data_IF_493044343865
#
_entry.id   IF_493044343865
#
_cell.length_a   1.000
_cell.length_b   1.000
_cell.length_c   1.000
_cell.angle_alpha   90.00
_cell.angle_beta   90.00
_cell.angle_gamma   90.00
#
_symmetry.space_group_name_H-M   'P 1'
#
loop_
_entity.id
_entity.type
_entity.pdbx_description
1 polymer ?
#
# COMPACT_ATOMS: atom_id res chain seq x y z
N UNK A 1 -3.56 2.11 -22.64
CA UNK A 1 -4.59 2.10 -21.14
C UNK A 1 -4.45 1.05 -20.44
N UNK A 2 -3.11 0.63 -19.25
CA UNK A 2 -3.47 -0.27 -18.81
C UNK A 2 -3.65 -0.08 -17.18
N UNK A 3 -3.95 -1.27 -16.50
CA UNK A 3 -3.87 -1.49 -15.02
C UNK A 3 -2.37 -2.03 -14.69
N UNK A 4 -1.38 -1.04 -13.97
CA UNK A 4 -0.38 -1.65 -13.34
C UNK A 4 -0.76 -3.01 -12.30
N UNK A 5 0.60 -3.70 -12.51
CA UNK A 5 0.37 -4.61 -11.62
C UNK A 5 1.44 -4.15 -10.48
N UNK A 6 0.91 -4.41 -8.87
CA UNK A 6 1.86 -4.15 -7.62
C UNK A 6 1.55 -5.00 -7.10
N UNK A 7 3.51 -5.84 -6.00
CA UNK A 7 3.18 -6.91 -5.38
C UNK A 7 4.13 -6.06 -4.28
N UNK A 8 3.66 -6.67 -3.09
CA UNK A 8 4.35 -5.76 -1.77
C UNK A 8 5.74 -6.99 -1.31
N UNK A 9 6.64 -6.18 -1.06
CA UNK A 9 7.96 -6.84 -0.55
C UNK A 9 8.80 -7.76 -1.75
N UNK A 10 8.04 -7.51 -2.80
CA UNK A 10 8.49 -8.21 -4.52
C UNK A 10 9.72 -8.56 -4.39
N UNK A 11 10.84 -7.79 -4.17
CA UNK A 11 12.12 -7.94 -4.36
C UNK A 11 12.35 -8.05 -2.78
N UNK A 12 12.56 -8.17 -2.16
CA UNK A 12 13.27 -8.28 -0.13
C UNK A 12 13.13 -9.63 0.38
N UNK A 13 12.15 -10.64 -0.12
CA UNK A 13 11.53 -12.01 0.03
C UNK A 13 10.85 -12.40 -0.52
N UNK A 14 10.54 -13.40 -0.69
CA UNK A 14 9.24 -14.70 -1.34
C UNK A 14 9.16 -15.87 -0.64
N UNK A 15 8.76 -17.04 -1.61
CA UNK A 15 8.95 -18.40 -1.30
C UNK A 15 10.16 -19.25 -1.14
N UNK A 16 10.81 -19.35 0.04
CA UNK A 16 11.46 -20.09 -0.34
C UNK A 16 12.73 -19.38 -0.45
N UNK A 17 13.13 -18.00 -0.13
CA UNK A 17 13.98 -17.21 -0.46
C UNK A 17 14.02 -15.74 -0.07
N UNK A 18 15.55 -15.25 0.65
CA UNK A 18 15.47 -14.11 1.24
C UNK A 18 16.60 -13.02 0.80
N UNK A 19 16.29 -11.61 0.81
CA UNK A 19 17.22 -11.25 0.50
C UNK A 19 18.41 -11.33 -0.71
N UNK A 20 17.95 -12.00 -1.73
CA UNK A 20 18.79 -12.45 -3.07
C UNK A 20 18.92 -11.17 -3.92
N UNK A 21 19.53 -10.55 -4.38
CA UNK A 21 19.78 -9.54 -5.39
C UNK A 21 19.15 -10.40 -6.31
N UNK A 22 18.06 -8.94 -7.45
CA UNK A 22 17.55 -8.98 -8.33
C UNK A 22 16.31 -10.61 -8.44
N UNK A 23 15.98 -10.68 -7.72
CA UNK A 23 15.07 -12.06 -7.29
C UNK A 23 13.62 -11.41 -7.21
N UNK A 24 12.72 -12.28 -7.61
CA UNK A 24 11.17 -11.70 -7.47
C UNK A 24 10.48 -12.91 -7.70
N UNK A 25 9.59 -13.44 -7.29
CA UNK A 25 8.50 -14.36 -7.32
C UNK A 25 7.83 -14.61 -8.63
N UNK A 26 7.68 -12.95 -8.46
CA UNK A 26 6.73 -12.06 -9.89
C UNK A 26 7.33 -12.71 -11.34
N UNK A 27 8.92 -11.99 -11.18
CA UNK A 27 9.63 -12.33 -12.33
C UNK A 27 9.93 -13.45 -12.55
N UNK A 28 10.15 -14.41 -11.71
CA UNK A 28 10.53 -16.17 -12.24
C UNK A 28 9.24 -16.70 -12.76
N UNK A 29 7.85 -16.00 -12.34
CA UNK A 29 6.79 -16.80 -13.22
C UNK A 29 6.76 -15.96 -14.64
N UNK A 30 6.76 -14.96 -15.00
CA UNK A 30 6.49 -14.10 -15.90
C UNK A 30 7.76 -13.55 -16.92
N UNK A 31 8.72 -13.68 -16.38
CA UNK A 31 10.00 -12.97 -16.76
C UNK A 31 10.14 -11.20 -16.62
N UNK A 32 8.84 -10.42 -16.37
CA UNK A 32 9.01 -9.32 -15.24
C UNK A 32 8.57 -8.90 -13.93
N UNK A 33 9.08 -7.91 -13.72
CA UNK A 33 8.88 -7.41 -12.35
C UNK A 33 7.41 -6.80 -12.60
N UNK A 34 7.05 -6.70 -11.27
CA UNK A 34 6.07 -5.84 -10.86
C UNK A 34 6.23 -4.24 -11.35
N UNK A 35 4.79 -3.85 -11.89
CA UNK A 35 5.01 -2.23 -12.20
C UNK A 35 5.26 -1.57 -11.05
N UNK A 36 4.55 -1.58 -10.19
CA UNK A 36 4.56 -0.98 -8.69
C UNK A 36 5.17 -2.38 -7.51
N UNK A 37 5.90 -1.51 -6.56
CA UNK A 37 6.34 -2.52 -5.67
C UNK A 37 6.04 -1.67 -4.07
N UNK A 38 5.89 -2.36 -3.44
CA UNK A 38 5.30 -1.57 -2.02
C UNK A 38 6.31 -2.12 -0.93
N UNK A 39 6.54 -1.18 -0.04
CA UNK A 39 7.32 -1.50 1.32
C UNK A 39 6.59 -1.05 2.27
N UNK A 40 6.71 -1.45 3.47
CA UNK A 40 6.58 -0.85 5.14
C UNK A 40 6.91 -0.23 5.70
N UNK A 41 6.81 1.13 6.47
CA UNK A 41 7.69 1.69 7.30
C UNK A 41 7.59 1.14 8.87
N UNK A 42 7.00 0.19 8.98
CA UNK A 42 6.98 0.11 10.73
C UNK A 42 8.12 -0.47 11.54
N UNK A 43 7.90 -0.06 12.15
CA UNK A 43 9.71 -0.12 13.31
C UNK A 43 10.20 0.70 12.67
N UNK A 44 10.55 1.03 11.61
CA UNK A 44 11.52 2.51 11.12
C UNK A 44 11.19 3.77 11.99
N UNK A 45 9.70 3.62 12.27
CA UNK A 45 10.18 4.95 12.90
C UNK A 45 10.43 4.96 14.59
N UNK A 46 10.98 3.85 15.34
CA UNK A 46 11.73 3.79 16.57
C UNK A 46 13.15 3.51 16.11
N UNK A 47 13.67 4.09 15.16
CA UNK A 47 15.01 3.99 14.45
C UNK A 47 15.88 2.67 14.45
N UNK A 48 14.68 1.71 14.72
CA UNK A 48 15.02 0.10 14.10
C UNK A 48 16.15 0.03 12.63
N UNK A 49 16.87 -0.60 13.07
CA UNK A 49 17.75 -0.80 11.37
C UNK A 49 16.71 -1.67 10.24
N UNK A 50 16.02 -2.56 11.17
CA UNK A 50 14.90 -3.30 9.62
C UNK A 50 13.10 -2.71 10.33
N UNK A 51 12.35 -3.32 9.54
CA UNK A 51 11.01 -3.13 9.60
C UNK A 51 10.30 -4.27 10.09
N UNK A 52 8.97 -3.99 10.24
CA UNK A 52 8.22 -5.05 11.11
C UNK A 52 8.27 -6.88 10.54
N UNK A 53 8.65 -6.48 8.97
CA UNK A 53 8.89 -7.69 8.14
C UNK A 53 10.43 -8.50 8.17
N UNK A 54 11.38 -7.79 9.58
CA UNK A 54 12.99 -8.00 9.65
C UNK A 54 13.38 -7.45 8.15
N UNK A 55 12.94 -6.74 7.20
CA UNK A 55 13.87 -6.49 6.33
C UNK A 55 14.53 -5.09 6.60
N UNK A 56 15.86 -5.19 6.54
CA UNK A 56 16.41 -4.15 6.86
C UNK A 56 16.33 -2.48 5.84
N UNK A 57 16.35 -1.53 6.59
CA UNK A 57 16.16 -0.22 5.80
C UNK A 57 17.20 0.16 4.86
N UNK A 58 18.11 -0.44 4.77
CA UNK A 58 19.12 0.17 3.55
C UNK A 58 18.43 -0.96 2.19
N UNK A 59 18.29 -1.97 2.64
CA UNK A 59 17.79 -3.01 1.47
C UNK A 59 16.61 -2.77 0.78
N UNK A 60 15.54 -1.96 1.84
CA UNK A 60 14.22 -1.47 1.11
C UNK A 60 14.96 0.12 0.45
N UNK A 61 15.61 0.57 0.83
CA UNK A 61 16.22 1.99 -0.01
C UNK A 61 16.43 1.36 -1.47
N UNK A 62 17.65 0.24 -1.21
CA UNK A 62 18.35 0.07 -2.63
C UNK A 62 17.09 -1.07 -3.15
N UNK A 63 15.87 -1.35 -2.98
CA UNK A 63 15.32 -1.76 -3.71
C UNK A 63 14.12 -0.68 -4.66
N UNK A 64 13.73 0.37 -3.76
CA UNK A 64 13.31 1.61 -4.00
C UNK A 64 13.76 2.00 -5.31
N UNK A 65 15.43 2.41 -5.14
CA UNK A 65 16.17 3.18 -5.75
C UNK A 65 16.34 2.14 -7.34
N UNK A 66 16.33 0.81 -7.09
CA UNK A 66 16.05 -0.21 -8.40
C UNK A 66 14.48 -0.10 -9.23
N UNK A 67 13.43 -0.03 -8.41
CA UNK A 67 12.25 0.21 -8.58
C UNK A 67 12.07 1.05 -9.51
N UNK A 68 13.13 2.25 -9.22
CA UNK A 68 12.80 4.07 -9.95
C UNK A 68 13.62 3.57 -11.15
N UNK A 69 14.62 3.06 -11.46
CA UNK A 69 15.60 2.77 -12.23
C UNK A 69 14.86 1.51 -13.76
N UNK A 70 13.84 0.93 -13.33
CA UNK A 70 13.01 0.15 -13.90
C UNK A 70 11.65 1.09 -14.86
N UNK A 71 11.64 2.52 -14.27
CA UNK A 71 10.84 3.11 -14.27
C UNK A 71 9.30 2.81 -14.22
N UNK A 72 9.10 1.91 -13.10
CA UNK A 72 8.06 1.62 -12.01
C UNK A 72 8.20 2.58 -10.65
N UNK A 73 6.66 2.50 -10.35
CA UNK A 73 5.88 3.14 -9.41
C UNK A 73 6.52 2.35 -7.73
N UNK A 74 7.35 3.01 -6.55
CA UNK A 74 7.01 2.79 -5.44
C UNK A 74 5.25 2.78 -4.61
N UNK A 75 5.17 2.43 -3.94
CA UNK A 75 4.01 2.66 -2.72
C UNK A 75 4.30 2.10 -1.33
N UNK A 76 4.31 3.17 -0.23
CA UNK A 76 4.82 2.80 1.12
C UNK A 76 3.90 2.86 1.91
N UNK A 77 3.50 2.15 2.49
CA UNK A 77 2.37 1.66 4.07
C UNK A 77 3.07 1.63 5.26
N UNK A 78 2.52 2.05 6.12
CA UNK A 78 2.64 2.22 7.67
C UNK A 78 1.72 1.47 8.62
N UNK A 79 2.39 0.48 8.63
CA UNK A 79 2.31 -0.37 10.73
C UNK A 79 2.57 -0.13 11.88
N UNK A 80 1.86 1.61 11.45
CA UNK A 80 2.89 2.04 12.46
C UNK A 80 2.52 1.30 14.13
N UNK A 81 3.50 1.33 14.95
CA UNK A 81 3.27 1.23 16.26
C UNK A 81 2.63 1.57 17.30
N UNK A 82 1.98 1.36 18.30
CA UNK A 82 0.95 2.50 18.98
C UNK A 82 1.85 3.36 20.28
N UNK A 83 1.63 4.41 19.73
CA UNK A 83 2.59 5.54 20.34
C UNK A 83 2.07 5.28 21.62
N UNK A 84 1.01 4.96 22.40
CA UNK A 84 0.32 5.50 23.50
C UNK A 84 0.76 3.90 24.53
N UNK A 85 0.40 2.72 24.15
CA UNK A 85 0.47 1.34 24.79
C UNK A 85 1.81 0.49 24.49
N UNK A 86 2.63 1.02 23.35
CA UNK A 86 4.10 0.56 22.91
C UNK A 86 3.18 -0.70 22.28
N UNK A 87 2.65 -0.88 22.26
CA UNK A 87 1.79 -2.21 21.27
C UNK A 87 2.29 -2.14 19.63
N UNK A 88 1.98 -3.04 18.81
CA UNK A 88 1.82 -3.18 17.69
C UNK A 88 0.70 -2.02 16.90
N UNK A 89 0.04 -2.20 15.18
CA UNK A 89 -0.51 -1.46 14.88
C UNK A 89 -1.70 -1.72 15.21
N UNK A 90 -2.08 -3.19 15.48
CA UNK A 90 -3.51 -3.98 15.81
C UNK A 90 -3.33 -4.13 17.66
N UNK A 91 -3.11 -2.92 18.06
CA UNK A 91 -3.11 -2.69 19.24
C UNK A 91 -4.37 -2.00 19.47
N UNK A 92 -5.65 -2.39 19.37
CA UNK A 92 -7.14 -1.81 19.86
C UNK A 92 -7.14 -1.00 21.35
N UNK A 93 -6.51 -1.96 22.06
CA UNK A 93 -6.80 -1.70 23.50
C UNK A 93 -7.32 -0.52 24.18
N UNK A 94 -6.77 0.33 23.47
CA UNK A 94 -7.17 2.14 24.05
C UNK A 94 -8.17 2.64 22.92
N UNK A 95 -9.08 3.30 23.05
CA UNK A 95 -9.41 4.01 22.19
C UNK A 95 -9.02 5.43 22.02
N UNK A 96 -8.06 6.11 22.79
CA UNK A 96 -7.62 7.19 23.13
C UNK A 96 -6.56 7.43 22.56
N UNK A 97 -6.05 6.71 21.19
CA UNK A 97 -4.47 7.21 20.93
C UNK A 97 -4.35 8.01 19.86
N UNK A 98 -4.94 8.04 18.78
CA UNK A 98 -5.33 9.02 17.97
C UNK A 98 -5.47 10.63 19.26
N UNK A 99 -6.29 10.53 19.59
CA UNK A 99 -6.26 11.49 20.47
C UNK A 99 -5.19 12.08 21.20
N UNK A 100 -4.34 11.24 21.36
CA UNK A 100 -3.47 11.18 22.08
C UNK A 100 -1.97 12.05 21.76
N UNK A 101 -2.03 11.24 20.41
CA UNK A 101 -0.85 12.33 19.44
C UNK A 101 -1.12 13.39 18.84
N UNK A 102 -2.49 14.06 18.98
CA UNK A 102 -2.49 14.85 18.06
C UNK A 102 -1.79 16.53 18.84
N UNK A 103 -1.92 17.62 18.32
CA UNK A 103 -1.13 18.84 18.92
C UNK A 103 -2.28 18.93 20.71
N UNK A 104 -1.58 18.79 21.71
CA UNK A 104 -1.72 19.35 22.93
C UNK A 104 -2.03 18.04 23.62
N UNK A 105 -1.74 16.76 22.83
CA UNK A 105 -2.16 15.50 23.58
C UNK A 105 -0.59 15.29 24.18
N UNK A 106 -0.93 13.85 25.13
CA UNK A 106 0.06 13.69 25.97
C UNK A 106 1.48 12.63 25.25
N UNK A 107 0.84 12.25 24.27
CA UNK A 107 1.68 11.56 23.28
C UNK A 107 2.13 12.23 21.74
N UNK A 108 1.58 14.03 21.83
CA UNK A 108 2.13 13.89 21.04
C UNK A 108 3.65 14.75 20.19
N UNK A 109 4.38 15.19 21.22
CA UNK A 109 5.83 15.04 20.92
C UNK A 109 6.35 13.77 20.67
N UNK A 110 6.28 12.58 20.99
CA UNK A 110 6.80 11.29 21.19
C UNK A 110 6.37 11.12 19.38
N UNK A 111 5.25 11.30 19.01
CA UNK A 111 4.64 10.66 17.63
C UNK A 111 5.18 12.24 16.92
N UNK A 112 5.49 13.33 17.34
CA UNK A 112 6.02 14.05 16.28
C UNK A 112 7.58 13.10 16.03
N UNK A 113 7.91 13.06 17.06
CA UNK A 113 9.66 12.40 16.89
C UNK A 113 9.68 11.03 15.37
N UNK A 114 8.17 10.32 15.83
CA UNK A 114 8.19 9.24 14.89
C UNK A 114 7.99 9.45 13.83
N UNK A 115 7.56 10.52 13.43
CA UNK A 115 7.03 11.48 11.87
C UNK A 115 8.40 12.14 11.52
N UNK A 116 8.90 12.38 12.16
CA UNK A 116 10.32 12.54 11.83
C UNK A 116 11.31 11.84 11.33
N UNK A 117 11.57 10.67 12.16
CA UNK A 117 11.61 9.76 11.41
C UNK A 117 11.71 8.67 10.18
N UNK A 118 10.57 9.01 9.55
CA UNK A 118 9.80 8.99 8.74
C UNK A 118 9.42 9.95 7.28
N UNK A 119 9.92 11.17 8.15
CA UNK A 119 10.65 11.95 6.90
C UNK A 119 11.75 12.09 6.69
N UNK A 120 12.37 11.73 7.44
CA UNK A 120 14.26 11.63 7.47
C UNK A 120 14.40 9.89 6.42
N UNK A 121 13.62 8.97 6.55
CA UNK A 121 13.55 7.96 5.72
C UNK A 121 13.22 8.57 4.01
N UNK A 122 11.85 9.25 3.98
CA UNK A 122 11.32 9.90 2.31
C UNK A 122 12.09 10.39 1.90
N UNK A 123 13.11 11.45 2.54
CA UNK A 123 13.77 12.75 2.32
C UNK A 123 15.25 12.12 1.93
N UNK A 124 15.62 10.74 2.43
CA UNK A 124 16.84 9.96 2.08
C UNK A 124 16.73 9.23 0.37
N UNK A 125 15.51 9.25 0.35
CA UNK A 125 15.15 8.07 -1.16
C UNK A 125 15.72 9.20 -2.53
N UNK A 126 16.70 8.82 -2.47
CA UNK A 126 17.40 9.14 -3.73
C UNK A 126 18.36 8.56 -4.51
N UNK A 127 18.73 8.88 -5.98
CA UNK A 127 19.64 8.16 -6.26
C UNK A 127 20.72 8.58 -6.28
N UNK A 128 22.10 7.39 -6.91
CA UNK A 128 23.43 8.15 -6.92
C UNK A 128 23.79 9.49 -7.06
N UNK A 129 22.94 10.22 -7.93
CA UNK A 129 23.29 11.49 -8.47
C UNK A 129 22.45 12.63 -7.70
N UNK A 130 21.85 12.25 -6.88
CA UNK A 130 20.88 12.95 -5.80
C UNK A 130 19.49 13.25 -6.52
N UNK A 131 18.58 12.38 -7.15
CA UNK A 131 17.83 13.03 -7.70
C UNK A 131 16.99 11.84 -6.94
N UNK A 132 15.63 13.17 -6.32
CA UNK A 132 14.68 12.78 -5.60
C UNK A 132 13.47 11.75 -5.90
N UNK A 133 13.60 10.58 -5.82
CA UNK A 133 12.51 8.99 -6.17
C UNK A 133 11.16 9.90 -5.16
N UNK A 134 10.39 9.73 -6.24
CA UNK A 134 8.62 10.16 -5.88
C UNK A 134 8.18 8.15 -5.52
N UNK A 135 7.45 9.12 -4.22
CA UNK A 135 6.76 7.12 -3.73
C UNK A 135 5.51 8.33 -3.32
N UNK A 136 4.46 7.15 -3.91
CA UNK A 136 3.39 6.91 -2.86
C UNK A 136 2.93 6.85 -1.62
N UNK A 137 2.97 7.57 -0.50
CA UNK A 137 2.76 6.85 1.05
C UNK A 137 1.25 6.79 0.92
N UNK A 138 0.84 5.64 1.90
CA UNK A 138 -0.54 5.15 2.11
C UNK A 138 -0.39 5.37 3.36
N UNK A 139 -0.50 6.09 4.64
CA UNK A 139 -0.98 6.18 5.87
C UNK A 139 -1.74 5.90 6.52
N UNK A 140 -2.27 5.39 7.99
CA UNK A 140 -3.72 5.12 8.04
C UNK A 140 -4.69 4.48 7.15
N UNK A 141 -4.34 3.98 6.75
CA UNK A 141 -5.22 2.78 5.28
C UNK A 141 -6.02 2.02 6.34
N UNK A 142 -7.48 1.09 5.77
CA UNK A 142 -7.90 0.63 6.60
C UNK A 142 -9.05 0.89 7.34
N UNK A 143 -8.73 2.55 7.50
CA UNK A 143 -9.58 3.24 8.91
C UNK A 143 -10.98 2.85 8.72
N UNK A 144 -11.75 2.59 7.92
CA UNK A 144 -13.36 1.85 8.17
C UNK A 144 -13.48 0.73 8.97
N UNK A 145 -12.23 -0.37 8.56
CA UNK A 145 -12.09 -0.84 10.32
C UNK A 145 -11.97 -0.64 11.21
N UNK A 146 -11.65 -1.62 11.93
CA UNK A 146 -11.44 -1.43 13.30
C UNK A 146 -10.83 -2.11 14.14
N UNK A 147 -9.27 -2.56 13.22
CA UNK A 147 -8.32 -3.72 13.41
C UNK A 147 -7.25 -2.72 14.01
N UNK A 148 -6.91 -2.01 13.25
CA UNK A 148 -5.49 -0.45 13.81
C UNK A 148 -6.04 0.25 14.97
N UNK A 149 -4.81 0.80 15.45
CA UNK A 149 -5.65 1.80 16.51
C UNK A 149 -6.05 3.01 15.93
N UNK A 150 -6.15 3.15 14.71
CA UNK A 150 -6.58 4.37 13.62
C UNK A 150 -7.76 4.23 13.13
N UNK A 151 -8.43 3.04 13.45
CA UNK A 151 -9.71 2.50 13.29
C UNK A 151 -10.75 3.44 13.31
N UNK A 152 -11.93 2.61 12.79
CA UNK A 152 -13.93 3.23 12.97
C UNK A 152 -13.82 3.46 13.99
N UNK A 153 -13.91 2.38 15.52
CA UNK A 153 -14.20 2.36 16.28
C UNK A 153 -13.22 3.15 17.05
N UNK A 154 -12.04 3.20 16.50
CA UNK A 154 -10.62 4.21 17.46
C UNK A 154 -10.38 5.72 17.45
N UNK A 155 -11.17 6.44 16.90
CA UNK A 155 -10.87 7.96 16.73
C UNK A 155 -12.40 8.17 16.29
N UNK A 156 -12.37 10.03 16.23
CA UNK A 156 -13.50 10.43 15.36
C UNK A 156 -13.21 10.79 14.10
N UNK A 157 -13.71 10.83 13.06
CA UNK A 157 -13.77 11.37 12.09
C UNK A 157 -12.89 12.64 12.00
N UNK A 158 -12.97 13.55 12.92
CA UNK A 158 -12.29 14.87 13.10
C UNK A 158 -10.74 14.33 13.52
N UNK A 159 -10.78 13.66 14.58
CA UNK A 159 -9.34 12.70 15.01
C UNK A 159 -8.52 12.33 13.98
N UNK A 160 -9.24 11.60 13.18
CA UNK A 160 -8.62 11.23 11.66
C UNK A 160 -7.97 11.79 11.13
N UNK A 161 -9.22 13.12 10.18
CA UNK A 161 -8.61 14.12 9.60
C UNK A 161 -7.36 14.76 10.14
N UNK A 162 -7.55 15.22 11.68
CA UNK A 162 -6.47 16.02 12.15
C UNK A 162 -5.07 15.30 11.72
N UNK A 163 -5.25 13.85 12.16
CA UNK A 163 -3.88 12.66 12.18
C UNK A 163 -3.25 12.88 10.71
N UNK A 164 -3.97 12.88 9.78
CA UNK A 164 -3.83 12.96 8.25
C UNK A 164 -2.92 14.70 8.06
N UNK A 165 -3.76 15.76 8.31
CA UNK A 165 -3.12 17.10 8.52
C UNK A 165 -1.81 17.43 9.05
N UNK A 166 -1.76 16.56 10.28
CA UNK A 166 -0.43 16.56 11.32
C UNK A 166 0.68 15.96 10.34
N UNK A 167 0.28 14.49 10.06
CA UNK A 167 1.39 13.96 9.27
C UNK A 167 2.02 14.61 7.66
N UNK A 168 1.25 15.19 7.25
CA UNK A 168 1.54 15.81 5.89
C UNK A 168 1.96 17.18 6.64
N UNK A 169 1.52 18.06 6.99
CA UNK A 169 2.17 19.18 7.63
C UNK A 169 3.66 18.93 8.10
N UNK A 170 3.90 17.82 8.71
CA UNK A 170 5.34 17.55 9.68
C UNK A 170 6.18 17.38 8.90
N UNK A 171 5.53 16.36 7.14
CA UNK A 171 6.58 15.59 6.36
C UNK A 171 7.22 17.30 5.50
N UNK A 172 6.28 17.71 5.23
CA UNK A 172 6.01 19.00 4.14
C UNK A 172 7.53 19.77 5.22
N UNK A 173 7.32 20.39 6.11
CA UNK A 173 7.99 21.30 7.33
C UNK A 173 9.40 20.22 7.40
N UNK A 174 9.64 19.00 7.19
CA UNK A 174 11.00 18.71 7.25
C UNK A 174 11.32 18.43 6.00
N UNK A 175 10.98 19.07 4.88
CA UNK A 175 11.35 18.78 3.49
C UNK A 175 11.15 18.09 2.52
N UNK A 176 10.24 17.27 3.23
CA UNK A 176 9.61 15.64 1.85
C UNK A 176 8.77 16.63 1.13
N UNK A 177 9.50 16.74 -0.38
CA UNK A 177 8.32 16.83 -1.53
C UNK A 177 8.67 16.06 -2.35
N UNK A 178 8.99 14.74 -1.91
CA UNK A 178 9.01 13.69 -3.24
C UNK A 178 7.38 12.77 -3.09
N UNK A 179 7.32 12.94 -2.18
CA UNK A 179 5.28 12.22 -1.76
C UNK A 179 4.42 12.60 -2.03
N UNK A 180 3.89 11.81 -2.59
CA UNK A 180 2.45 11.75 -3.12
C UNK A 180 1.68 10.64 -2.27
N UNK A 181 0.58 11.42 -2.04
CA UNK A 181 -0.49 10.14 -0.93
C UNK A 181 -1.71 9.48 -1.16
N UNK A 182 -1.63 8.64 -0.47
CA UNK A 182 -2.85 7.82 -0.90
C UNK A 182 -3.97 7.33 0.16
N UNK A 183 -5.40 7.61 0.22
CA UNK A 183 -6.39 7.40 1.17
C UNK A 183 -6.92 6.42 0.91
N UNK A 184 -6.88 5.01 1.48
CA UNK A 184 -7.60 3.41 1.38
C UNK A 184 -8.34 3.31 2.26
N UNK A 185 -9.03 3.60 2.33
CA UNK A 185 -10.49 2.67 3.41
C UNK A 185 -10.23 0.87 3.26
N UNK A 186 -11.09 0.20 4.06
CA UNK A 186 -11.87 -1.05 3.18
C UNK A 186 -12.86 -0.92 2.62
N UNK A 187 -13.49 -2.13 2.29
CA UNK A 187 -15.40 -2.01 1.65
C UNK A 187 -16.14 -1.92 2.23
N UNK A 188 -15.99 -1.02 3.76
CA UNK A 188 -16.66 -1.05 4.71
C UNK A 188 -18.02 0.53 4.16
N UNK A 189 -17.48 1.10 3.60
CA UNK A 189 -18.42 2.10 2.64
C UNK A 189 -19.15 1.60 1.97
N UNK A 190 -20.71 2.18 2.47
CA UNK A 190 -21.73 1.64 1.62
C UNK A 190 -21.75 2.73 0.31
N UNK A 191 -21.69 3.72 0.50
CA UNK A 191 -21.55 4.79 -0.58
C UNK A 191 -20.67 6.14 -0.79
N UNK A 192 -20.59 6.96 -1.80
CA UNK A 192 -19.64 8.29 -1.12
C UNK A 192 -19.51 8.98 0.23
N UNK A 193 -21.13 9.04 0.74
CA UNK A 193 -20.59 9.99 1.63
C UNK A 193 -20.05 9.26 3.11
N UNK A 194 -20.22 7.94 2.58
CA UNK A 194 -19.83 7.18 4.21
C UNK A 194 -18.09 7.07 3.47
N UNK A 195 -17.55 6.77 2.16
CA UNK A 195 -16.45 6.56 2.24
C UNK A 195 -15.50 8.13 2.24
N UNK A 196 -16.26 9.03 1.82
CA UNK A 196 -15.61 10.81 2.37
C UNK A 196 -15.72 11.09 3.77
N UNK A 197 -16.45 11.12 4.87
CA UNK A 197 -16.72 10.85 6.23
C UNK A 197 -15.41 11.28 6.74
N UNK A 198 -14.41 10.19 6.52
CA UNK A 198 -12.94 10.57 7.28
C UNK A 198 -12.26 11.50 6.17
N UNK A 199 -12.63 11.71 4.65
CA UNK A 199 -11.43 11.90 3.91
C UNK A 199 -10.91 13.44 4.44
N UNK A 200 -9.75 13.55 4.39
CA UNK A 200 -8.71 14.92 4.89
C UNK A 200 -9.23 15.95 4.27
N UNK A 201 -9.25 15.86 2.81
CA UNK A 201 -9.46 16.92 1.52
C UNK A 201 -8.66 16.93 0.67
N UNK A 202 -8.86 17.65 -0.68
CA UNK A 202 -8.30 16.93 -1.93
C UNK A 202 -6.86 17.99 -1.71
N UNK A 203 -6.55 18.47 -1.23
CA UNK A 203 -5.14 19.59 -0.75
C UNK A 203 -4.01 18.40 -0.63
N UNK A 204 -4.40 17.78 0.11
CA UNK A 204 -3.76 16.53 0.70
C UNK A 204 -3.51 15.28 -0.12
N UNK A 205 -4.57 14.46 -0.25
CA UNK A 205 -4.60 13.61 -1.54
C UNK A 205 -4.64 13.35 -2.61
N UNK A 206 -3.28 12.72 -3.20
CA UNK A 206 -3.33 12.38 -4.91
C UNK A 206 -4.22 10.99 -5.30
N UNK A 207 -4.37 10.13 -4.74
CA UNK A 207 -4.86 8.88 -4.79
C UNK A 207 -5.61 8.39 -3.83
N UNK A 208 -6.97 7.78 -4.54
CA UNK A 208 -8.15 7.28 -3.75
C UNK A 208 -8.00 5.57 -4.13
N UNK A 209 -8.41 5.00 -3.24
CA UNK A 209 -8.35 3.48 -3.16
C UNK A 209 -8.84 2.62 -2.06
N UNK A 210 -8.80 1.66 -2.16
CA UNK A 210 -9.34 0.64 -1.15
C UNK A 210 -8.78 -0.77 -0.96
N UNK A 211 -8.54 -1.44 0.01
CA UNK A 211 -8.20 -2.82 0.33
C UNK A 211 -9.51 -3.53 0.35
N UNK A 212 -8.98 -4.89 -0.07
CA UNK A 212 -9.89 -5.69 0.22
C UNK A 212 -9.59 -6.96 -0.32
N UNK A 213 -9.99 -8.12 0.50
CA UNK A 213 -9.15 -9.69 0.21
C UNK A 213 -10.58 -10.37 -0.02
N UNK A 214 -9.73 -11.64 -0.76
CA UNK A 214 -11.11 -12.63 -1.45
C UNK A 214 -10.79 -13.58 -0.12
N UNK A 215 -12.15 -13.82 0.93
CA UNK A 215 -12.46 -15.17 1.74
C UNK A 215 -13.39 -15.89 0.55
N UNK A 216 -14.13 -15.15 0.45
CA UNK A 216 -15.50 -15.54 -0.36
C UNK A 216 -15.93 -15.19 -1.75
N UNK A 217 -15.51 -16.13 -2.61
CA UNK A 217 -15.56 -14.96 -3.94
C UNK A 217 -16.81 -14.25 -4.27
N UNK A 218 -18.13 -14.71 -4.07
CA UNK A 218 -19.51 -13.82 -4.40
C UNK A 218 -19.49 -12.36 -4.03
N UNK A 219 -18.75 -12.54 -2.43
CA UNK A 219 -18.56 -11.70 -1.52
C UNK A 219 -17.94 -10.66 -1.97
N UNK A 220 -16.40 -11.35 -2.48
CA UNK A 220 -15.35 -10.28 -2.81
C UNK A 220 -15.78 -9.16 -3.76
N UNK A 221 -16.22 -10.57 -4.92
CA UNK A 221 -16.61 -9.54 -5.87
C UNK A 221 -17.97 -8.50 -6.15
N UNK A 222 -18.81 -8.61 -4.75
CA UNK A 222 -19.48 -7.87 -4.76
C UNK A 222 -19.56 -6.62 -3.98
N UNK A 223 -18.43 -6.87 -3.30
CA UNK A 223 -17.36 -5.61 -2.40
C UNK A 223 -16.70 -4.75 -3.22
N UNK A 224 -15.52 -5.67 -4.19
CA UNK A 224 -15.10 -5.41 -5.24
C UNK A 224 -15.88 -4.13 -5.98
N UNK A 225 -17.06 -4.69 -6.72
CA UNK A 225 -17.47 -3.74 -7.60
C UNK A 225 -18.33 -2.70 -6.97
N UNK A 226 -18.92 -2.80 -5.57
CA UNK A 226 -19.29 -1.43 -5.19
C UNK A 226 -18.21 -0.60 -4.69
N UNK A 227 -16.89 -0.71 -4.44
CA UNK A 227 -16.19 0.49 -3.65
C UNK A 227 -15.67 0.22 -5.33
N UNK A 228 -15.32 -0.27 -6.35
CA UNK A 228 -15.17 0.58 -7.81
C UNK A 228 -15.51 1.07 -8.15
N UNK A 229 -16.99 1.32 -8.25
CA UNK A 229 -18.12 2.43 -8.26
C UNK A 229 -18.03 3.53 -7.31
N UNK A 230 -17.73 3.38 -6.63
CA UNK A 230 -17.26 4.47 -5.52
C UNK A 230 -16.74 5.69 -5.79
N UNK A 231 -15.22 4.87 -5.65
CA UNK A 231 -14.16 5.61 -5.83
C UNK A 231 -13.84 5.66 -7.68
N UNK A 232 -14.36 5.29 -8.31
CA UNK A 232 -14.67 5.96 -9.89
C UNK A 232 -15.74 7.11 -9.87
N UNK A 233 -16.60 7.63 -8.94
CA UNK A 233 -17.55 8.58 -8.74
C UNK A 233 -16.63 9.53 -8.35
N UNK A 234 -15.69 9.54 -7.01
CA UNK A 234 -15.71 10.29 -6.48
C UNK A 234 -14.52 10.78 -7.07
N UNK A 235 -13.81 9.71 -7.93
CA UNK A 235 -12.39 10.27 -8.56
C UNK A 235 -12.82 11.28 -9.34
N UNK A 236 -13.74 11.12 -10.16
CA UNK A 236 -14.04 11.55 -11.43
C UNK A 236 -14.59 13.04 -11.06
N UNK A 237 -15.01 13.30 -9.65
CA UNK A 237 -15.61 14.25 -9.35
C UNK A 237 -13.87 15.42 -8.67
N UNK A 238 -13.31 14.68 -7.71
CA UNK A 238 -12.26 15.21 -7.07
C UNK A 238 -10.97 15.23 -7.93
N UNK A 239 -11.28 15.09 -9.17
CA UNK A 239 -10.00 14.91 -10.41
C UNK A 239 -8.98 14.09 -9.11
N UNK A 240 -9.63 12.90 -8.57
CA UNK A 240 -8.01 12.44 -8.13
C UNK A 240 -7.79 10.70 -9.14
N UNK A 241 -6.49 10.03 -9.53
CA UNK A 241 -6.39 9.06 -9.39
C UNK A 241 -6.71 8.18 -8.64
N UNK A 242 -7.40 6.48 -8.79
CA UNK A 242 -7.98 5.88 -8.47
C UNK A 242 -7.11 4.39 -8.48
N UNK A 243 -6.83 3.73 -7.45
CA UNK A 243 -6.69 2.28 -7.46
C UNK A 243 -7.30 1.51 -6.73
N UNK A 244 -6.75 -0.32 -6.28
CA UNK A 244 -7.12 -1.41 -5.69
C UNK A 244 -5.59 -0.99 -5.20
N UNK A 245 -5.29 -0.56 -3.60
CA UNK A 245 -4.32 -0.27 -3.29
C UNK A 245 -3.63 -1.28 -2.14
N UNK A 246 -4.59 -2.39 -2.35
CA UNK A 246 -4.42 -3.96 -1.20
C UNK A 246 -5.49 -4.82 -1.54
N UNK A 247 -5.01 -6.05 -2.34
CA UNK A 247 -5.79 -7.19 -2.43
C UNK A 247 -5.24 -8.31 -2.40
N UNK A 248 -6.01 -9.79 -2.59
CA UNK A 248 -5.60 -10.36 -2.63
C UNK A 248 -6.73 -11.49 -2.16
N UNK A 249 -5.73 -12.91 -2.57
CA UNK A 249 -6.77 -14.92 -2.15
C UNK A 249 -5.52 -15.29 -1.77
N UNK A 250 -5.41 -15.43 -0.33
CA UNK A 250 -4.84 -16.11 0.45
C UNK A 250 -4.39 -17.36 -0.49
N UNK A 251 -2.99 -17.46 -0.99
CA UNK A 251 -2.61 -18.95 -1.08
C UNK A 251 -2.78 -19.79 -2.91
N UNK A 252 -3.73 -18.53 -3.71
CA UNK A 252 -4.29 -18.24 -5.19
C UNK A 252 -4.85 -19.92 -5.40
N UNK A 253 -5.96 -20.61 -4.13
CA UNK A 253 -6.18 -21.49 -4.71
C UNK A 253 -6.87 -22.28 -6.02
N UNK A 254 -7.21 -20.68 -6.60
CA UNK A 254 -8.42 -21.25 -7.64
C UNK A 254 -7.02 -20.67 -9.07
N UNK A 255 -7.13 -21.58 -9.83
CA UNK A 255 -5.98 -21.83 -10.99
C UNK A 255 -6.24 -20.53 -12.12
N UNK A 256 -7.36 -20.29 -12.31
CA UNK A 256 -7.80 -19.11 -13.05
C UNK A 256 -8.24 -17.75 -12.58
N UNK A 257 -7.23 -17.47 -11.01
CA UNK A 257 -7.84 -16.84 -10.54
C UNK A 257 -7.53 -14.77 -10.98
N UNK A 258 -6.59 -14.78 -11.45
CA UNK A 258 -6.20 -13.79 -12.42
C UNK A 258 -7.11 -12.90 -13.91
N UNK A 259 -7.37 -13.95 -14.53
CA UNK A 259 -7.78 -13.88 -15.49
C UNK A 259 -9.30 -14.57 -15.95
N UNK A 260 -9.58 -15.11 -14.66
CA UNK A 260 -11.51 -15.33 -14.56
C UNK A 260 -11.96 -14.48 -13.12
N UNK A 261 -11.48 -14.11 -11.97
CA UNK A 261 -11.90 -13.31 -10.91
C UNK A 261 -11.53 -11.70 -11.05
N UNK A 262 -10.03 -11.46 -11.17
CA UNK A 262 -9.63 -10.36 -10.74
C UNK A 262 -9.61 -9.32 -12.21
N UNK A 263 -8.84 -9.83 -13.02
CA UNK A 263 -8.78 -8.66 -14.07
C UNK A 263 -10.53 -8.53 -14.57
N UNK A 264 -11.55 -9.39 -14.85
CA UNK A 264 -12.69 -8.98 -15.22
C UNK A 264 -13.53 -8.45 -14.14
N UNK A 265 -12.85 -8.42 -12.68
CA UNK A 265 -13.62 -7.19 -11.91
C UNK A 265 -12.76 -5.53 -12.08
N UNK A 266 -11.98 -5.65 -12.75
CA UNK A 266 -10.58 -4.09 -12.61
C UNK A 266 -10.84 -3.79 -13.90
N UNK A 267 -11.35 -4.39 -15.03
CA UNK A 267 -10.95 -4.26 -16.50
C UNK A 267 -11.91 -2.62 -16.83
N UNK A 268 -13.29 -2.78 -16.04
CA UNK A 268 -14.32 -1.55 -16.74
C UNK A 268 -14.37 -0.28 -16.39
N UNK A 269 -13.01 0.20 -15.43
CA UNK A 269 -12.37 1.13 -14.33
C UNK A 269 -11.28 1.51 -14.54
N UNK A 270 -10.62 3.13 -14.89
CA UNK A 270 -9.38 3.16 -15.15
C UNK A 270 -8.34 3.28 -14.13
N UNK A 271 -8.38 2.16 -13.70
CA UNK A 271 -7.48 2.06 -12.03
C UNK A 271 -6.25 2.62 -13.11
N UNK A 272 -5.34 3.08 -11.60
CA UNK A 272 -3.93 2.83 -11.99
C UNK A 272 -2.99 2.04 -11.51
N UNK A 273 -3.68 1.66 -10.76
CA UNK A 273 -2.73 -0.44 -10.27
C UNK A 273 -3.68 -0.95 -9.17
N UNK A 274 -3.70 -2.32 -9.54
CA UNK A 274 -4.19 -2.73 -8.23
C UNK A 274 -2.44 -3.76 -7.69
N UNK A 275 -2.50 -4.07 -6.73
CA UNK A 275 -1.58 -4.11 -5.43
C UNK A 275 -1.84 -5.66 -5.18
N UNK A 276 -1.17 -6.20 -4.94
CA UNK A 276 -1.33 -7.94 -4.16
C UNK A 276 -0.31 -8.22 -3.33
N UNK A 277 -0.67 -8.15 -1.76
CA UNK A 277 0.05 -8.57 -0.27
C UNK A 277 1.17 -9.41 -0.99
N UNK A 278 2.52 -9.55 0.23
CA UNK A 278 3.88 -10.19 0.06
C UNK A 278 3.10 -11.77 0.10
N UNK A 279 4.10 -12.38 -0.26
CA UNK A 279 4.78 -13.61 0.13
C UNK A 279 5.79 -13.66 1.01
N UNK A 280 4.81 -14.54 1.88
CA UNK A 280 5.77 -14.56 3.47
C UNK A 280 7.02 -16.07 3.11
N UNK A 281 8.06 -15.41 3.54
CA UNK A 281 8.75 -16.46 3.57
C UNK A 281 8.71 -17.13 5.43
N UNK A 282 8.17 -16.72 5.95
CA UNK A 282 7.96 -17.14 7.22
C UNK A 282 6.88 -18.10 7.51
N UNK A 283 5.99 -18.26 6.76
CA UNK A 283 4.63 -18.75 6.39
C UNK A 283 4.62 -19.32 5.47
N UNK A 284 4.77 -20.51 4.38
CA UNK A 284 4.65 -20.99 2.98
C UNK A 284 3.02 -20.99 2.86
N UNK A 285 2.11 -20.67 3.11
CA UNK A 285 0.80 -20.65 2.90
C UNK A 285 0.47 -19.25 2.92
N UNK A 286 1.02 -18.30 3.61
CA UNK A 286 0.75 -16.80 3.32
C UNK A 286 0.97 -16.08 2.13
N UNK A 287 0.83 -16.10 0.73
CA UNK A 287 1.84 -15.55 -0.18
C UNK A 287 0.10 -14.98 -0.83
N UNK A 288 0.63 -14.05 -1.76
CA UNK A 288 -0.56 -13.38 -2.80
C UNK A 288 -0.02 -13.02 -4.09
N UNK A 289 0.99 -13.66 -4.58
CA UNK A 289 1.71 -13.26 -5.98
C UNK A 289 2.22 -14.80 -6.04
N UNK A 290 2.04 -15.12 -8.02
CA UNK A 290 2.80 -16.76 -7.69
C UNK A 290 4.24 -17.11 -7.49
N UNK A 291 4.22 -18.05 -7.44
CA UNK A 291 5.81 -18.29 -7.47
C UNK A 291 6.04 -19.70 -8.86
N UNK A 292 6.83 -20.04 -9.00
CA UNK A 292 7.07 -21.65 -9.63
C UNK A 292 6.99 -22.48 -9.53
N UNK A 293 5.96 -23.18 -10.46
CA UNK A 293 5.05 -24.35 -9.81
C UNK A 293 3.83 -24.18 -8.92
N UNK A 294 2.68 -22.79 -8.62
CA UNK A 294 2.17 -22.67 -7.52
C UNK A 294 1.14 -22.85 -8.83
N UNK A 295 -0.19 -23.17 -8.31
CA UNK A 295 -1.11 -23.63 -9.07
C UNK A 295 -1.81 -22.21 -10.42
N UNK A 296 -2.02 -21.44 -9.54
CA UNK A 296 -1.98 -20.56 -10.72
C UNK A 296 -0.92 -19.49 -11.58
N UNK A 297 0.21 -20.27 -11.63
CA UNK A 297 1.14 -19.76 -12.57
C UNK A 297 0.98 -19.49 -14.15
N UNK A 298 0.30 -20.32 -14.59
CA UNK A 298 0.25 -20.29 -15.40
C UNK A 298 -1.00 -19.20 -16.03
N UNK A 299 -2.11 -19.16 -15.39
CA UNK A 299 -3.10 -18.23 -15.54
C UNK A 299 -2.19 -16.84 -15.13
N UNK A 300 -1.47 -16.82 -14.62
CA UNK A 300 -0.89 -15.33 -14.10
C UNK A 300 0.21 -14.56 -15.38
N UNK A 301 0.66 -15.84 -15.98
CA UNK A 301 1.43 -15.42 -17.36
C UNK A 301 0.21 -15.37 -18.58
N UNK A 302 -0.57 -15.72 -18.84
CA UNK A 302 -1.87 -15.07 -19.26
C UNK A 302 -2.10 -13.71 -18.64
N UNK A 303 -2.43 -13.59 -17.74
CA UNK A 303 -2.41 -12.15 -17.08
C UNK A 303 -1.45 -11.19 -17.46
N UNK A 304 -0.10 -11.45 -17.65
CA UNK A 304 1.14 -10.53 -17.69
C UNK A 304 0.70 -10.67 -19.12
N UNK A 305 0.38 -11.27 -19.83
CA UNK A 305 0.22 -10.86 -21.85
C UNK A 305 -0.79 -10.48 -21.74
N UNK A 306 -2.00 -10.31 -21.20
CA UNK A 306 -3.22 -9.26 -21.15
C UNK A 306 -2.88 -7.91 -21.64
N UNK A 307 -3.21 -7.25 -22.91
CA UNK A 307 -2.74 -6.31 -23.18
C UNK A 307 -3.64 -4.54 -22.11
N UNK A 308 -4.49 -5.07 -21.13
CA UNK A 308 -5.03 -4.76 -20.16
C UNK A 308 -4.17 -4.41 -19.08
N UNK A 309 -3.59 -5.55 -19.08
CA UNK A 309 -1.98 -5.22 -17.71
C UNK A 309 -0.85 -4.60 -18.17
N UNK A 310 0.36 -4.00 -16.90
CA UNK A 310 1.30 -3.14 -17.14
C UNK A 310 2.24 -3.80 -15.90
N UNK A 311 3.55 -4.19 -16.74
CA UNK A 311 4.22 -4.62 -15.88
C UNK A 311 5.71 -3.39 -15.83
N UNK A 312 6.73 -3.62 -15.39
CA UNK A 312 7.83 -2.84 -15.02
C UNK A 312 8.32 -2.23 -16.84
N UNK A 313 8.71 -3.47 -17.75
CA UNK A 313 8.59 -3.18 -18.63
C UNK A 313 7.86 -2.46 -19.50
N UNK A 314 6.72 -1.93 -19.20
CA UNK A 314 5.50 -2.10 -20.15
C UNK A 314 5.24 -0.28 -19.95
N UNK A 315 6.27 0.05 -18.31
CA UNK A 315 6.21 1.66 -17.91
C UNK A 315 7.58 2.48 -17.52
N UNK A 316 7.34 3.41 -18.05
CA UNK A 316 8.35 4.54 -17.67
C UNK A 316 7.64 5.89 -17.59
N UNK A 317 7.52 6.04 -15.69
CA UNK A 317 7.02 7.05 -14.97
C UNK A 317 7.64 8.15 -14.82
N UNK A 318 8.94 8.41 -15.63
CA UNK A 318 9.87 9.74 -15.29
C UNK A 318 10.46 10.21 -16.43
N UNK A 319 10.18 9.68 -17.71
CA UNK A 319 10.49 10.32 -19.08
C UNK A 319 9.82 10.68 -19.73
#
# INVERSE_FOLDING_TARGET
KGIMLGHHDDTVYGIGWEGEEGRSDVKSVCGDYPAVISFDLGELELGNAANLDMVPSGKIRKEIINQYQRGGMVSLSWHARNPKTGGDAWDVSDTTVVKSILPGGENHQKFAGWLGEGADFLHSLKTADGVKIPVLFRPWHEHSGSWFWWGEKLCTPEEYKALWHMTVDTLQAKGVDNALYAYSPGTEPKDTTEYLKKYPGDELIDVIGFDTYQFDRDAYLAGMDRALSIIDSIGKAHNKVIAVTETGYEGIPDAKWWTGTLLPALEKYPLAYVLVWRNAREKVTHYYAPYPGQTSAEDFVEFYNNPKTLFAADVNLYQ
#
